data_IF_160347006651
#
_entry.id   IF_160347006651
#
_cell.length_a   1.000
_cell.length_b   1.000
_cell.length_c   1.000
_cell.angle_alpha   90.00
_cell.angle_beta   90.00
_cell.angle_gamma   90.00
#
_symmetry.space_group_name_H-M   'P 1'
#
loop_
_entity.id
_entity.type
_entity.pdbx_description
1 polymer ?
#
# COMPACT_ATOMS: atom_id res chain seq x y z
N UNK A 1 20.31 -88.37 12.33
CA UNK A 1 20.07 -86.83 11.64
C UNK A 1 20.85 -85.94 11.36
N UNK A 2 20.24 -85.42 10.25
CA UNK A 2 20.92 -84.66 9.90
C UNK A 2 20.38 -82.85 10.77
N UNK A 3 21.58 -82.43 10.87
CA UNK A 3 21.15 -81.18 11.68
C UNK A 3 20.42 -79.91 10.92
N UNK A 4 19.23 -79.71 11.24
CA UNK A 4 18.99 -78.57 10.04
C UNK A 4 20.05 -77.53 9.75
N UNK A 5 20.01 -77.00 8.60
CA UNK A 5 20.91 -75.69 8.05
C UNK A 5 20.66 -74.47 8.57
N UNK A 6 21.44 -73.59 9.15
CA UNK A 6 21.23 -72.68 9.41
C UNK A 6 20.32 -71.86 8.74
N UNK A 7 19.58 -70.98 9.04
CA UNK A 7 18.76 -70.05 8.48
C UNK A 7 19.67 -69.31 7.46
N UNK A 8 18.98 -68.91 6.30
CA UNK A 8 20.13 -68.12 5.03
C UNK A 8 19.73 -66.67 5.69
N UNK A 9 21.13 -65.66 6.06
CA UNK A 9 20.92 -64.22 5.82
C UNK A 9 20.17 -63.76 5.44
N UNK A 10 18.97 -62.52 5.79
CA UNK A 10 17.93 -62.18 5.94
C UNK A 10 18.35 -61.20 4.67
N UNK A 11 17.77 -60.66 3.70
CA UNK A 11 17.95 -59.49 2.79
C UNK A 11 17.47 -58.31 3.52
N UNK A 12 18.23 -56.76 2.86
CA UNK A 12 17.60 -55.56 3.57
C UNK A 12 16.36 -55.25 4.04
N UNK A 13 15.46 -55.90 2.51
CA UNK A 13 14.18 -55.53 2.60
C UNK A 13 13.46 -56.54 4.00
N UNK A 14 13.87 -57.41 3.50
CA UNK A 14 13.27 -58.57 5.10
C UNK A 14 13.95 -58.54 6.46
N UNK A 15 15.25 -57.53 6.48
CA UNK A 15 15.52 -57.13 7.67
C UNK A 15 15.21 -55.90 8.47
N UNK A 16 14.72 -55.01 7.56
CA UNK A 16 13.87 -53.85 7.61
C UNK A 16 12.46 -54.27 8.16
N UNK A 17 11.87 -55.18 7.34
CA UNK A 17 10.34 -55.92 7.99
C UNK A 17 10.37 -56.21 9.47
N UNK A 18 11.33 -57.24 9.51
CA UNK A 18 11.46 -57.44 10.64
C UNK A 18 11.80 -56.81 12.06
N UNK A 19 12.34 -55.55 11.76
CA UNK A 19 12.68 -54.68 12.65
C UNK A 19 11.76 -53.48 13.11
N UNK A 20 11.17 -53.27 11.93
CA UNK A 20 10.23 -52.07 11.95
C UNK A 20 8.81 -52.30 11.31
N UNK A 21 8.37 -53.22 11.03
CA UNK A 21 6.94 -53.80 10.76
C UNK A 21 5.78 -53.01 12.06
N UNK A 22 4.67 -52.60 11.78
CA UNK A 22 3.71 -52.18 13.09
C UNK A 22 3.19 -53.33 13.24
N UNK A 23 3.26 -53.62 14.43
CA UNK A 23 2.00 -54.71 14.75
C UNK A 23 0.44 -54.59 14.44
N UNK A 24 0.28 -53.64 14.10
CA UNK A 24 -1.27 -53.26 13.52
C UNK A 24 -1.28 -52.86 12.08
N UNK A 25 -0.43 -52.94 11.43
CA UNK A 25 -0.28 -52.55 9.98
C UNK A 25 -0.49 -53.66 9.17
N UNK A 26 -1.69 -53.71 8.08
CA UNK A 26 -2.34 -54.75 7.52
C UNK A 26 -1.04 -55.08 6.18
N UNK A 27 -0.32 -54.31 5.54
CA UNK A 27 0.39 -54.07 4.71
C UNK A 27 1.78 -54.93 5.51
N UNK A 28 2.00 -54.98 6.28
CA UNK A 28 3.09 -56.08 7.38
C UNK A 28 3.44 -57.18 6.55
N UNK A 29 4.84 -57.33 6.48
CA UNK A 29 5.39 -58.28 6.26
C UNK A 29 6.00 -59.31 7.22
N UNK A 30 6.06 -58.84 8.33
CA UNK A 30 6.87 -59.33 9.36
C UNK A 30 6.24 -59.28 11.03
N UNK A 31 6.63 -59.98 11.69
CA UNK A 31 5.77 -59.82 12.75
C UNK A 31 5.85 -58.30 13.58
N UNK A 32 5.29 -57.50 14.27
CA UNK A 32 5.18 -56.09 13.99
C UNK A 32 6.13 -55.59 15.64
N UNK A 33 7.27 -54.60 15.73
CA UNK A 33 7.74 -54.25 16.64
C UNK A 33 7.14 -52.96 17.29
N UNK A 34 6.65 -52.69 18.69
CA UNK A 34 6.07 -51.42 18.73
C UNK A 34 6.38 -50.39 18.87
N UNK A 35 6.70 -48.89 18.74
CA UNK A 35 6.78 -47.96 18.83
C UNK A 35 8.16 -48.17 19.93
N UNK A 36 7.61 -48.36 20.97
CA UNK A 36 8.59 -47.78 22.17
C UNK A 36 9.61 -48.97 22.39
N UNK A 37 9.47 -50.12 21.47
CA UNK A 37 10.70 -51.09 21.32
C UNK A 37 11.63 -51.07 20.47
N UNK A 38 10.96 -50.02 19.37
CA UNK A 38 12.60 -49.60 18.34
C UNK A 38 13.52 -49.43 18.63
N UNK A 39 14.38 -50.76 18.27
CA UNK A 39 16.26 -50.17 18.01
C UNK A 39 15.91 -49.19 17.55
N UNK A 40 15.76 -47.65 17.19
CA UNK A 40 16.17 -46.49 16.28
C UNK A 40 17.06 -46.24 15.29
N UNK A 41 18.40 -46.76 15.71
CA UNK A 41 19.67 -47.05 15.15
C UNK A 41 19.61 -48.23 14.10
N UNK A 42 19.27 -49.45 14.57
CA UNK A 42 19.23 -50.33 13.53
C UNK A 42 18.08 -50.53 12.41
N UNK A 43 16.98 -49.84 12.73
CA UNK A 43 15.98 -49.31 11.95
C UNK A 43 16.46 -48.75 10.80
N UNK A 44 17.06 -47.74 11.42
CA UNK A 44 17.22 -46.65 10.01
C UNK A 44 18.30 -47.35 8.91
N UNK A 45 19.25 -47.84 9.68
CA UNK A 45 20.22 -48.68 8.88
C UNK A 45 19.72 -49.49 7.76
N UNK A 46 18.78 -50.58 8.67
CA UNK A 46 17.87 -51.25 7.78
C UNK A 46 17.16 -51.12 6.90
N UNK A 47 16.71 -50.03 7.00
CA UNK A 47 15.32 -49.58 6.84
C UNK A 47 16.08 -48.46 5.24
N UNK A 48 16.92 -47.97 5.49
CA UNK A 48 17.84 -47.12 4.28
C UNK A 48 18.08 -48.05 3.29
N UNK A 49 18.80 -48.78 3.77
CA UNK A 49 19.13 -50.28 2.64
C UNK A 49 17.96 -50.86 1.92
N UNK A 50 16.83 -50.84 2.96
CA UNK A 50 15.92 -51.36 2.11
C UNK A 50 15.13 -50.20 0.82
N UNK A 51 14.78 -49.11 1.35
CA UNK A 51 14.30 -47.94 0.57
C UNK A 51 15.07 -48.08 -0.58
N UNK A 52 16.52 -48.35 -0.76
CA UNK A 52 17.67 -48.33 -1.97
C UNK A 52 17.02 -49.15 -3.31
N UNK A 53 16.58 -50.35 -2.30
CA UNK A 53 16.23 -51.51 -3.34
C UNK A 53 14.71 -51.28 -3.51
N UNK A 54 13.82 -51.12 -3.20
CA UNK A 54 12.77 -50.34 -3.47
C UNK A 54 11.98 -49.34 -2.75
N UNK A 55 12.43 -47.95 -3.66
CA UNK A 55 12.28 -46.98 -3.06
C UNK A 55 10.43 -46.83 -3.63
N UNK A 56 9.66 -47.36 -4.12
CA UNK A 56 8.13 -47.07 -4.27
C UNK A 56 7.32 -47.61 -3.43
N UNK A 57 7.78 -48.72 -2.57
CA UNK A 57 7.35 -49.73 -1.69
C UNK A 57 6.65 -48.25 -0.23
N UNK A 58 5.37 -48.40 -0.34
CA UNK A 58 4.97 -47.30 0.83
C UNK A 58 5.32 -47.49 2.21
N UNK A 59 5.27 -49.19 2.31
CA UNK A 59 5.51 -49.94 3.26
C UNK A 59 6.68 -49.66 4.04
N UNK A 60 7.78 -49.55 3.41
CA UNK A 60 9.36 -49.59 3.42
C UNK A 60 9.39 -48.35 3.76
N UNK A 61 8.86 -47.10 3.19
CA UNK A 61 8.90 -45.70 3.28
C UNK A 61 7.94 -45.53 4.77
N UNK A 62 7.14 -46.37 5.07
CA UNK A 62 6.46 -46.08 6.42
C UNK A 62 7.49 -46.55 7.42
N UNK A 63 7.95 -47.66 7.35
CA UNK A 63 8.79 -48.30 8.46
C UNK A 63 10.00 -47.14 8.52
N UNK A 64 10.77 -46.95 7.22
CA UNK A 64 11.90 -45.99 7.79
C UNK A 64 11.46 -44.30 8.29
N UNK A 65 10.27 -44.14 7.89
CA UNK A 65 9.58 -43.44 8.93
C UNK A 65 9.60 -43.57 10.13
N UNK A 66 8.91 -44.52 10.66
CA UNK A 66 9.12 -45.02 12.30
C UNK A 66 10.55 -44.81 12.66
N UNK A 67 11.74 -45.12 11.75
CA UNK A 67 12.98 -45.33 12.28
C UNK A 67 13.58 -44.25 12.81
N UNK A 68 13.22 -42.87 11.64
CA UNK A 68 13.61 -41.31 11.55
C UNK A 68 12.99 -40.63 13.17
N UNK A 69 11.24 -41.21 12.95
CA UNK A 69 11.02 -40.75 14.26
C UNK A 69 11.18 -41.30 15.67
N UNK A 70 11.39 -42.30 15.67
CA UNK A 70 12.18 -43.09 17.04
C UNK A 70 13.60 -42.42 17.25
N UNK A 71 14.09 -41.63 16.50
CA UNK A 71 15.41 -41.42 16.36
C UNK A 71 15.51 -39.64 16.21
N UNK A 72 14.27 -39.57 16.62
CA UNK A 72 14.26 -37.93 17.00
C UNK A 72 14.32 -37.15 15.86
N UNK A 73 14.77 -37.71 14.37
CA UNK A 73 14.91 -37.08 12.96
C UNK A 73 13.11 -36.56 12.50
N UNK A 74 12.61 -35.77 13.34
CA UNK A 74 11.19 -35.65 12.90
C UNK A 74 10.60 -35.16 11.37
N UNK A 75 11.85 -34.27 11.15
CA UNK A 75 11.43 -33.65 9.14
C UNK A 75 11.74 -34.66 8.55
N UNK A 76 12.77 -35.69 8.77
CA UNK A 76 12.61 -36.58 7.92
C UNK A 76 12.21 -38.00 7.96
N UNK A 77 11.75 -37.96 9.03
CA UNK A 77 10.37 -38.92 9.64
C UNK A 77 9.20 -38.30 8.63
N UNK A 78 8.52 -37.03 8.79
CA UNK A 78 7.75 -36.63 8.00
C UNK A 78 7.59 -37.01 6.70
N UNK A 79 8.70 -36.67 6.11
CA UNK A 79 9.06 -36.54 4.81
C UNK A 79 8.80 -38.21 4.24
N UNK A 80 9.03 -39.20 4.85
CA UNK A 80 9.04 -40.57 4.52
C UNK A 80 7.66 -40.83 4.84
N UNK A 81 6.50 -40.72 5.82
CA UNK A 81 5.15 -40.69 5.99
C UNK A 81 4.52 -40.13 4.66
N UNK A 82 4.46 -38.84 4.13
CA UNK A 82 4.14 -38.36 2.92
C UNK A 82 3.94 -38.96 2.17
N UNK A 83 5.43 -39.40 1.40
CA UNK A 83 5.65 -40.46 0.92
C UNK A 83 4.56 -41.78 0.58
N UNK A 84 4.37 -42.32 1.52
CA UNK A 84 3.53 -43.82 2.05
C UNK A 84 2.43 -43.02 2.19
N UNK A 85 1.85 -42.15 2.36
CA UNK A 85 0.35 -41.73 2.89
C UNK A 85 -0.09 -41.11 0.94
N UNK A 86 0.77 -40.45 0.84
CA UNK A 86 0.58 -40.19 -0.50
C UNK A 86 -0.27 -41.51 -1.62
N UNK A 87 0.45 -42.72 -1.38
CA UNK A 87 0.16 -44.21 -2.00
C UNK A 87 -1.28 -44.67 -1.25
N UNK A 88 -1.39 -44.39 -0.10
CA UNK A 88 -3.08 -44.84 0.57
C UNK A 88 -2.81 -45.55 1.84
N UNK A 89 -0.94 -45.52 2.27
CA UNK A 89 -0.79 -46.21 3.41
C UNK A 89 -1.33 -46.01 4.35
N UNK A 90 -1.55 -46.95 4.89
CA UNK A 90 -2.95 -46.48 6.01
C UNK A 90 -2.34 -46.36 7.42
N UNK A 91 -1.25 -46.71 7.92
CA UNK A 91 -0.25 -46.27 9.04
C UNK A 91 0.21 -45.52 8.70
N UNK A 92 0.80 -45.04 7.66
CA UNK A 92 1.39 -43.79 7.70
C UNK A 92 0.55 -42.45 7.32
N UNK A 93 -0.89 -42.83 7.43
CA UNK A 93 -1.79 -41.54 7.42
C UNK A 93 -2.15 -41.52 9.04
N UNK A 94 -2.58 -41.98 9.47
CA UNK A 94 -2.47 -42.30 10.90
C UNK A 94 -1.47 -41.65 11.70
N UNK A 95 -0.34 -41.91 11.18
CA UNK A 95 1.09 -41.24 11.64
C UNK A 95 0.93 -39.53 11.54
N UNK A 96 0.70 -39.26 10.19
CA UNK A 96 0.69 -37.80 9.99
C UNK A 96 -0.21 -37.00 10.87
N UNK A 97 -1.77 -37.78 10.72
CA UNK A 97 -2.73 -37.51 11.80
C UNK A 97 -2.98 -36.66 12.78
N UNK A 98 -1.65 -37.89 13.64
CA UNK A 98 -1.42 -37.43 14.43
C UNK A 98 -0.28 -36.11 14.74
N UNK A 99 0.95 -35.89 13.77
CA UNK A 99 1.25 -34.74 13.62
C UNK A 99 0.50 -33.48 13.27
N UNK A 100 -0.57 -34.15 12.45
CA UNK A 100 -1.81 -32.73 12.35
C UNK A 100 -2.56 -32.49 13.59
N UNK A 101 -2.59 -33.03 14.63
CA UNK A 101 -3.18 -33.07 15.71
C UNK A 101 -2.22 -32.36 16.90
N UNK A 102 -1.15 -32.85 17.13
CA UNK A 102 -0.20 -32.18 17.89
C UNK A 102 0.51 -31.22 17.85
N UNK A 103 0.78 -30.75 16.01
CA UNK A 103 1.67 -30.12 15.53
C UNK A 103 3.29 -30.60 15.22
N UNK A 104 3.91 -30.10 14.50
CA UNK A 104 5.49 -31.04 14.22
C UNK A 104 6.04 -29.50 13.77
N UNK A 105 7.73 -30.05 13.26
CA UNK A 105 8.50 -29.01 12.52
C UNK A 105 7.81 -28.46 11.42
N UNK A 106 7.42 -26.84 11.41
CA UNK A 106 6.67 -26.21 10.55
C UNK A 106 5.29 -26.90 10.24
N UNK A 107 4.61 -27.67 10.90
CA UNK A 107 3.16 -27.90 11.14
C UNK A 107 2.42 -27.00 11.96
N UNK A 108 1.63 -26.90 12.17
CA UNK A 108 0.87 -26.28 12.79
C UNK A 108 -0.26 -27.29 13.18
N UNK A 109 -0.93 -27.49 14.69
CA UNK A 109 -2.05 -28.17 14.28
C UNK A 109 -3.06 -27.76 14.00
N UNK A 110 -3.94 -28.96 13.52
CA UNK A 110 -4.90 -28.83 12.21
C UNK A 110 -5.86 -29.80 12.40
N UNK A 111 -7.30 -30.15 13.78
CA UNK A 111 -7.57 -30.91 13.93
C UNK A 111 -8.31 -31.62 12.16
N UNK A 112 -8.78 -30.64 11.63
CA UNK A 112 -10.04 -31.03 10.29
C UNK A 112 -9.30 -32.01 9.67
N UNK A 113 -7.66 -31.43 9.61
CA UNK A 113 -6.89 -32.51 8.33
C UNK A 113 -6.60 -33.62 9.08
N UNK A 114 -6.18 -33.57 10.32
CA UNK A 114 -6.37 -34.82 10.83
C UNK A 114 -7.45 -35.61 10.80
N UNK A 115 -8.92 -35.30 11.06
CA UNK A 115 -10.02 -35.84 11.32
C UNK A 115 -9.67 -36.76 9.91
N UNK A 116 -9.42 -36.12 8.76
CA UNK A 116 -9.61 -36.36 7.45
C UNK A 116 -8.94 -37.34 7.23
N UNK A 117 -7.54 -37.29 7.35
CA UNK A 117 -6.28 -38.36 7.43
C UNK A 117 -6.56 -39.57 8.38
N UNK A 118 -7.09 -39.16 9.21
CA UNK A 118 -7.49 -40.71 10.32
C UNK A 118 -8.86 -41.56 9.45
N UNK A 119 -9.65 -40.92 9.11
CA UNK A 119 -10.98 -41.76 8.17
C UNK A 119 -9.96 -42.42 7.10
N UNK A 120 -9.11 -41.84 6.40
CA UNK A 120 -8.46 -42.76 5.05
C UNK A 120 -7.82 -43.62 5.41
N UNK A 121 -7.05 -43.51 6.98
CA UNK A 121 -6.03 -44.13 7.39
C UNK A 121 -7.46 -45.77 7.93
N UNK A 122 -8.16 -45.40 8.33
CA UNK A 122 -9.33 -46.54 8.62
C UNK A 122 -10.15 -47.44 7.11
N UNK A 123 -10.08 -46.44 6.49
CA UNK A 123 -10.71 -46.47 5.14
C UNK A 123 -9.50 -47.76 4.44
N UNK A 124 -8.29 -47.44 4.64
CA UNK A 124 -7.07 -48.31 4.05
C UNK A 124 -6.85 -49.45 4.77
N UNK A 125 -7.83 -49.93 6.22
CA UNK A 125 -7.90 -50.86 7.00
C UNK A 125 -6.72 -50.76 8.00
N UNK A 126 -6.32 -49.93 8.50
CA UNK A 126 -5.89 -49.63 9.50
C UNK A 126 -6.56 -49.33 10.83
N UNK A 127 -7.03 -49.92 11.51
CA UNK A 127 -7.99 -50.30 12.27
C UNK A 127 -7.60 -49.09 13.36
N UNK A 128 -6.31 -49.04 14.13
CA UNK A 128 -6.64 -48.18 15.48
C UNK A 128 -6.88 -46.63 15.07
N UNK A 129 -6.88 -46.46 13.95
CA UNK A 129 -7.39 -45.27 13.35
C UNK A 129 -8.94 -45.45 14.19
N UNK A 130 -9.68 -46.25 13.99
CA UNK A 130 -11.16 -46.17 14.56
C UNK A 130 -11.09 -45.48 16.03
N UNK A 131 -10.38 -45.91 16.94
CA UNK A 131 -10.16 -45.63 18.66
C UNK A 131 -10.36 -44.15 18.24
N UNK A 132 -9.22 -43.79 17.84
CA UNK A 132 -8.94 -42.28 17.94
C UNK A 132 -10.03 -41.54 17.20
N UNK A 133 -11.08 -41.74 15.98
CA UNK A 133 -11.80 -41.17 15.16
C UNK A 133 -13.00 -41.04 16.27
N UNK A 134 -13.74 -42.71 17.05
CA UNK A 134 -14.24 -42.13 18.24
C UNK A 134 -14.28 -41.29 19.12
N UNK A 135 -12.62 -40.29 19.51
CA UNK A 135 -12.50 -39.74 20.26
C UNK A 135 -12.78 -38.25 19.33
N UNK A 136 -12.82 -38.32 18.84
CA UNK A 136 -12.91 -36.76 18.08
C UNK A 136 -14.40 -36.31 18.05
N UNK A 137 -15.45 -37.23 18.85
CA UNK A 137 -16.81 -36.91 19.07
C UNK A 137 -16.66 -35.20 19.57
N UNK A 138 -15.90 -34.78 20.54
CA UNK A 138 -15.68 -33.46 20.41
C UNK A 138 -14.94 -32.20 19.49
N UNK A 139 -14.01 -32.95 18.97
CA UNK A 139 -13.88 -31.81 17.76
C UNK A 139 -14.80 -31.69 16.48
N UNK A 140 -15.53 -32.58 16.47
CA UNK A 140 -17.22 -32.31 15.46
C UNK A 140 -17.68 -30.82 15.68
N UNK A 141 -17.79 -30.72 17.22
CA UNK A 141 -18.75 -29.36 17.48
C UNK A 141 -17.98 -27.98 17.29
N UNK A 142 -16.05 -28.26 17.38
CA UNK A 142 -15.27 -27.33 17.29
C UNK A 142 -15.06 -27.04 15.51
N UNK A 143 -14.85 -28.03 14.53
CA UNK A 143 -14.80 -28.51 13.50
C UNK A 143 -16.45 -26.91 12.67
N UNK A 144 -16.83 -27.58 13.40
CA UNK A 144 -18.84 -26.71 12.38
C UNK A 144 -19.27 -25.40 13.12
N UNK A 145 -18.22 -24.89 14.43
CA UNK A 145 -18.13 -23.86 14.89
C UNK A 145 -17.05 -22.79 14.25
N UNK A 146 -15.40 -23.53 14.04
CA UNK A 146 -14.84 -22.61 13.08
C UNK A 146 -15.57 -22.20 11.63
N UNK A 147 -16.39 -23.70 10.97
CA UNK A 147 -16.69 -23.55 9.84
C UNK A 147 -17.85 -22.53 9.79
N UNK A 148 -18.74 -22.08 11.05
CA UNK A 148 -19.47 -20.92 11.09
C UNK A 148 -18.96 -19.48 11.59
N UNK A 149 -17.76 -19.54 11.91
CA UNK A 149 -17.04 -18.50 11.81
C UNK A 149 -16.62 -17.90 10.40
N UNK A 150 -16.16 -19.26 10.00
CA UNK A 150 -15.48 -18.95 8.53
C UNK A 150 -16.46 -18.38 7.20
N UNK A 151 -17.89 -19.10 7.70
CA UNK A 151 -18.72 -18.40 6.66
C UNK A 151 -19.54 -17.10 7.19
N UNK A 152 -19.15 -16.89 8.58
CA UNK A 152 -19.67 -15.29 8.75
C UNK A 152 -18.76 -14.30 8.27
N UNK A 153 -17.28 -14.63 7.75
CA UNK A 153 -16.46 -14.00 7.95
C UNK A 153 -16.51 -13.15 6.33
N UNK A 154 -16.93 -14.53 5.80
CA UNK A 154 -16.95 -14.70 4.05
C UNK A 154 -18.16 -13.84 3.75
N UNK A 155 -19.42 -14.00 4.86
CA UNK A 155 -20.36 -13.11 4.54
C UNK A 155 -20.17 -11.38 5.52
N UNK A 156 -19.62 -11.09 5.65
CA UNK A 156 -18.82 -9.91 6.53
C UNK A 156 -17.97 -9.24 4.57
N UNK A 157 -17.43 -10.03 4.82
CA UNK A 157 -16.45 -9.62 3.35
C UNK A 157 -17.76 -9.40 2.14
N UNK A 158 -18.36 -10.40 1.46
CA UNK A 158 -19.44 -10.27 0.96
C UNK A 158 -20.38 -8.86 1.30
N UNK A 159 -20.59 -8.60 2.24
CA UNK A 159 -21.49 -7.38 2.87
C UNK A 159 -20.38 -6.03 2.30
N UNK A 160 -19.39 -6.03 3.05
CA UNK A 160 -17.89 -5.12 2.86
C UNK A 160 -18.10 -4.84 1.31
N UNK A 161 -17.52 -5.88 0.20
CA UNK A 161 -17.65 -5.78 -0.97
C UNK A 161 -19.06 -5.23 -1.93
N UNK A 162 -20.25 -5.57 -1.30
CA UNK A 162 -21.73 -5.07 -1.58
C UNK A 162 -21.94 -3.52 -1.13
N UNK A 163 -21.47 -3.05 -0.05
CA UNK A 163 -21.48 -1.82 0.60
C UNK A 163 -20.34 -0.95 0.00
N UNK A 164 -19.32 -1.36 -0.51
CA UNK A 164 -18.13 -0.39 -1.66
C UNK A 164 -18.77 -0.63 -2.81
N UNK A 165 -19.37 -1.56 -3.16
CA UNK A 165 -20.22 -1.03 -4.94
C UNK A 165 -21.08 -0.59 -4.71
N UNK A 166 -21.83 -0.11 -3.55
CA UNK A 166 -22.76 1.10 -3.38
C UNK A 166 -22.41 2.82 -3.44
N UNK A 167 -20.90 2.72 -2.91
CA UNK A 167 -20.34 3.86 -3.05
C UNK A 167 -20.42 4.53 -4.69
N UNK A 168 -20.45 5.50 -4.76
CA UNK A 168 -20.94 6.52 -6.01
C UNK A 168 -19.14 6.25 -6.70
N UNK A 169 -19.09 6.04 -8.01
CA UNK A 169 -17.83 5.53 -8.63
C UNK A 169 -16.86 6.66 -8.58
N UNK A 170 -15.75 6.85 -7.87
CA UNK A 170 -14.93 7.71 -7.70
C UNK A 170 -14.98 8.26 -8.57
N UNK A 171 -15.48 10.09 -8.54
CA UNK A 171 -15.05 11.09 -9.91
C UNK A 171 -14.02 11.51 -8.95
N UNK A 172 -13.62 12.61 -9.91
CA UNK A 172 -12.22 13.54 -9.63
C UNK A 172 -13.19 14.62 -8.89
N UNK A 173 -12.89 15.17 -7.87
CA UNK A 173 -13.78 16.48 -7.13
C UNK A 173 -13.84 17.55 -7.83
N UNK A 174 -12.32 18.23 -8.67
CA UNK A 174 -12.34 19.10 -9.30
C UNK A 174 -11.68 18.75 -10.96
N UNK A 175 -12.75 18.02 -11.37
CA UNK A 175 -12.17 17.59 -13.39
C UNK A 175 -11.94 18.38 -13.83
N UNK A 176 -11.89 19.71 -13.92
CA UNK A 176 -11.98 21.33 -15.03
C UNK A 176 -10.52 21.05 -14.36
N UNK A 177 -10.48 21.61 -13.49
CA UNK A 177 -8.55 21.98 -12.86
C UNK A 177 -7.69 20.77 -13.38
N UNK A 178 -7.85 19.58 -13.09
CA UNK A 178 -7.32 18.52 -13.55
C UNK A 178 -6.94 18.40 -15.16
N UNK A 179 -7.79 18.60 -16.10
CA UNK A 179 -8.77 18.56 -16.95
C UNK A 179 -7.47 19.60 -17.86
N UNK A 180 -7.63 21.01 -17.30
CA UNK A 180 -6.87 21.86 -17.99
C UNK A 180 -5.27 21.72 -17.43
N UNK A 181 -4.68 21.48 -16.35
CA UNK A 181 -3.24 21.08 -16.01
C UNK A 181 -3.12 20.13 -17.08
N UNK A 182 -3.45 18.95 -16.84
CA UNK A 182 -3.39 17.73 -18.20
C UNK A 182 -2.98 18.27 -19.79
N UNK A 183 -3.76 19.42 -20.13
CA UNK A 183 -4.02 19.96 -21.14
C UNK A 183 -3.24 20.98 -21.57
N UNK A 184 -2.01 21.86 -20.47
CA UNK A 184 -1.50 22.82 -19.79
C UNK A 184 -2.47 24.15 -20.66
N UNK A 185 -3.92 23.89 -20.36
CA UNK A 185 -5.03 25.53 -20.42
C UNK A 185 -4.64 25.69 -18.98
N UNK A 186 -3.87 26.73 -18.92
CA UNK A 186 -3.79 27.37 -17.53
C UNK A 186 -4.61 29.05 -17.38
N UNK A 187 -5.11 28.91 -18.84
CA UNK A 187 -5.48 30.49 -18.82
C UNK A 187 -7.06 30.18 -18.60
N UNK A 188 -7.33 28.40 -18.83
CA UNK A 188 -9.11 28.14 -18.53
C UNK A 188 -9.13 27.84 -17.20
N UNK A 189 -8.09 28.45 -16.36
CA UNK A 189 -8.32 27.99 -14.62
C UNK A 189 -8.73 28.97 -14.31
N UNK A 190 -10.54 29.09 -13.93
CA UNK A 190 -10.84 30.23 -13.09
C UNK A 190 -11.31 30.27 -12.14
N UNK A 191 -10.60 29.12 -11.45
CA UNK A 191 -10.68 28.98 -9.84
C UNK A 191 -9.78 30.21 -9.46
N UNK A 192 -9.41 30.56 -8.31
CA UNK A 192 -8.77 31.63 -7.18
C UNK A 192 -7.31 30.66 -7.33
N UNK A 193 -6.53 31.21 -8.00
CA UNK A 193 -4.92 30.98 -7.92
C UNK A 193 -4.61 30.42 -6.63
N UNK A 194 -4.39 31.04 -5.31
CA UNK A 194 -4.17 30.27 -4.24
C UNK A 194 -4.99 28.92 -4.05
N UNK A 195 -6.31 29.09 -4.23
CA UNK A 195 -6.91 27.80 -3.91
C UNK A 195 -6.49 26.59 -5.61
N UNK A 196 -6.42 26.96 -6.54
CA UNK A 196 -5.70 26.21 -7.40
C UNK A 196 -4.27 25.38 -7.07
N UNK A 197 -3.51 26.21 -5.97
CA UNK A 197 -1.61 25.77 -5.77
C UNK A 197 -2.00 24.86 -4.65
N UNK A 198 -3.00 25.00 -3.56
CA UNK A 198 -3.46 24.68 -2.65
C UNK A 198 -3.45 22.98 -2.87
N UNK A 199 -4.73 23.00 -4.25
CA UNK A 199 -5.07 21.81 -4.47
C UNK A 199 -4.18 20.73 -5.00
N UNK A 200 -3.50 21.29 -5.93
CA UNK A 200 -2.39 20.72 -6.42
C UNK A 200 -1.15 20.28 -5.78
N UNK A 201 -1.25 20.90 -4.88
CA UNK A 201 -0.06 20.48 -3.87
C UNK A 201 -0.21 19.97 -3.01
N UNK A 202 -1.75 19.65 -2.60
CA UNK A 202 -2.16 18.31 -2.29
C UNK A 202 -2.11 16.68 -3.13
N UNK A 203 -2.70 17.04 -4.00
CA UNK A 203 -2.75 15.90 -5.25
C UNK A 203 -1.25 15.83 -5.43
N UNK A 204 -0.49 16.57 -5.51
CA UNK A 204 1.19 16.22 -5.67
C UNK A 204 2.25 15.10 -4.00
N UNK A 205 1.34 15.73 -3.51
CA UNK A 205 1.54 15.69 -2.06
C UNK A 205 1.29 13.56 -2.00
N UNK A 206 0.23 13.07 -2.07
CA UNK A 206 -0.55 12.42 -2.27
C UNK A 206 -0.07 11.20 -3.23
N UNK A 207 0.61 11.67 -4.64
CA UNK A 207 1.46 11.13 -5.40
C UNK A 207 2.57 10.87 -5.09
N UNK A 208 3.30 11.80 -4.20
CA UNK A 208 4.42 11.52 -3.96
C UNK A 208 4.70 10.24 -2.86
N UNK A 209 3.45 10.80 -1.66
CA UNK A 209 3.80 9.40 -0.84
C UNK A 209 2.97 8.03 -0.74
N UNK A 210 2.53 8.15 -2.14
CA UNK A 210 1.68 6.41 -3.00
C UNK A 210 2.70 6.34 -3.94
N UNK A 211 3.52 7.16 -4.79
CA UNK A 211 4.32 6.57 -5.67
C UNK A 211 5.44 7.68 -5.82
N UNK A 212 6.07 7.68 -5.14
CA UNK A 212 7.61 8.46 -5.35
C UNK A 212 8.23 8.87 -6.48
N UNK A 213 8.16 8.09 -7.72
CA UNK A 213 8.78 7.92 -8.95
C UNK A 213 8.23 9.34 -9.29
N UNK A 214 7.33 9.98 -9.20
CA UNK A 214 7.39 11.31 -10.02
C UNK A 214 6.89 12.63 -9.45
N UNK A 215 6.84 12.68 -8.24
CA UNK A 215 6.91 13.46 -7.28
C UNK A 215 7.97 12.85 -6.21
N UNK A 216 9.22 13.93 -5.46
CA UNK A 216 10.23 13.31 -4.78
C UNK A 216 9.37 14.57 -3.25
N UNK A 217 9.97 13.73 -2.13
CA UNK A 217 9.74 14.41 -0.84
C UNK A 217 10.31 16.10 -0.81
N UNK A 218 11.44 16.28 -1.16
CA UNK A 218 11.82 17.57 -1.94
C UNK A 218 11.02 18.39 -2.72
N UNK A 219 10.80 18.08 -3.44
CA UNK A 219 9.64 18.75 -4.48
C UNK A 219 8.68 18.98 -3.90
N UNK A 220 8.11 18.40 -3.21
CA UNK A 220 6.18 18.70 -2.52
C UNK A 220 6.84 19.31 -1.30
N UNK A 221 7.69 19.14 -0.41
CA UNK A 221 8.22 20.09 0.58
C UNK A 221 8.62 21.58 0.03
N UNK A 222 9.25 21.85 -1.09
CA UNK A 222 9.72 23.26 -1.50
C UNK A 222 8.19 23.69 -2.07
N UNK A 223 7.34 22.66 -2.10
CA UNK A 223 5.71 23.52 -2.72
C UNK A 223 5.02 23.83 -1.76
N UNK A 224 4.45 23.07 -0.17
CA UNK A 224 4.71 23.26 1.01
C UNK A 224 4.93 24.84 1.72
N UNK A 225 6.27 24.94 1.50
CA UNK A 225 7.25 26.27 1.72
C UNK A 225 6.70 27.47 0.76
N UNK A 226 6.49 27.24 -0.37
CA UNK A 226 6.41 28.31 -1.27
C UNK A 226 5.16 29.03 -1.09
N UNK A 227 3.89 28.17 -1.21
CA UNK A 227 2.77 28.23 -0.75
C UNK A 227 2.28 29.03 0.97
N UNK A 228 3.40 28.54 1.92
CA UNK A 228 3.11 29.23 3.36
C UNK A 228 3.86 30.76 2.97
N UNK A 229 4.57 30.75 2.08
CA UNK A 229 5.24 32.12 1.85
C UNK A 229 4.02 33.37 1.24
N UNK A 230 3.61 32.54 0.20
CA UNK A 230 2.26 33.33 -0.39
C UNK A 230 0.95 34.09 0.40
N UNK A 231 1.20 33.01 1.51
CA UNK A 231 0.19 33.49 2.14
C UNK A 231 0.47 34.74 3.34
N UNK A 232 1.77 34.95 3.28
CA UNK A 232 2.58 36.42 4.21
C UNK A 232 1.72 37.62 3.75
N UNK A 233 1.52 37.71 2.94
CA UNK A 233 1.39 38.98 2.38
C UNK A 233 0.24 39.81 2.85
N UNK A 234 0.86 40.64 3.34
CA UNK A 234 -0.74 41.48 3.27
C UNK A 234 -1.51 41.74 2.72
N UNK A 235 -2.83 41.53 2.79
CA UNK A 235 -3.80 42.15 1.58
C UNK A 235 -4.32 40.97 0.78
N UNK A 236 -3.84 39.98 0.90
CA UNK A 236 -5.18 38.79 0.47
C UNK A 236 -5.63 37.87 1.83
N UNK A 237 -7.36 37.84 1.48
CA UNK A 237 -7.67 37.60 2.54
C UNK A 237 -7.68 36.49 2.65
N UNK A 238 -6.92 35.92 3.59
CA UNK A 238 -7.31 34.89 4.47
C UNK A 238 -6.65 35.26 6.05
N UNK A 239 -7.26 34.81 6.82
CA UNK A 239 -7.56 35.24 8.59
C UNK A 239 -6.66 35.12 9.31
N UNK A 240 -5.54 35.85 9.97
CA UNK A 240 -4.40 35.80 10.57
C UNK A 240 -4.32 34.82 11.33
N UNK A 241 -3.87 33.59 11.39
CA UNK A 241 -3.78 32.27 12.63
C UNK A 241 -3.13 31.07 11.71
N UNK A 242 -3.51 30.27 10.62
CA UNK A 242 -3.00 29.12 10.38
C UNK A 242 -1.51 28.94 10.25
N UNK A 243 -1.15 28.08 11.14
CA UNK A 243 -0.05 27.97 11.28
C UNK A 243 -0.10 26.00 10.81
N UNK A 244 0.52 25.82 9.80
CA UNK A 244 0.74 24.02 9.04
C UNK A 244 1.84 23.81 10.04
N UNK A 245 1.59 23.51 11.61
CA UNK A 245 2.42 22.76 12.62
C UNK A 245 1.57 21.09 12.89
N UNK A 246 2.39 20.54 12.12
CA UNK A 246 1.89 19.02 12.74
C UNK A 246 2.42 18.25 11.04
N UNK A 247 3.02 17.27 11.32
CA UNK A 247 3.61 16.35 10.46
C UNK A 247 2.24 15.80 9.61
N UNK A 248 2.12 15.56 8.63
CA UNK A 248 0.96 14.53 8.27
C UNK A 248 1.85 13.29 7.97
N UNK A 249 0.93 12.36 8.52
CA UNK A 249 1.66 10.99 8.88
C UNK A 249 0.35 9.94 8.61
N UNK A 250 0.53 9.25 7.41
CA UNK A 250 -1.06 9.33 6.29
C UNK A 250 -1.36 7.54 7.39
N UNK A 251 -0.77 6.67 8.03
CA UNK A 251 -1.17 5.71 8.62
C UNK A 251 -1.97 6.24 9.60
N UNK A 252 -2.10 7.39 10.27
CA UNK A 252 -3.01 7.97 11.02
C UNK A 252 -4.29 8.22 10.39
N UNK A 253 -4.26 8.37 9.02
CA UNK A 253 -5.07 9.46 8.35
C UNK A 253 -6.88 8.36 8.40
N UNK A 254 -6.89 6.82 8.20
CA UNK A 254 -7.37 5.86 8.18
C UNK A 254 -8.28 6.00 9.57
N UNK A 255 -7.37 5.97 10.61
CA UNK A 255 -8.22 6.24 11.94
C UNK A 255 -8.62 7.68 12.36
N UNK A 256 -8.17 8.18 11.58
CA UNK A 256 -8.35 10.04 11.81
C UNK A 256 -10.31 9.96 10.97
N UNK A 257 -10.18 9.36 9.86
CA UNK A 257 -11.96 9.13 9.24
C UNK A 257 -12.68 8.90 10.21
N UNK A 258 -12.57 8.22 11.28
CA UNK A 258 -13.31 7.24 12.55
C UNK A 258 -13.31 8.75 13.44
N UNK A 259 -12.75 9.31 13.60
CA UNK A 259 -12.16 10.34 14.99
C UNK A 259 -12.78 11.81 14.06
N UNK A 260 -13.10 11.61 12.77
CA UNK A 260 -13.26 13.07 12.03
C UNK A 260 -14.90 13.34 12.39
N UNK A 261 -15.34 11.99 12.55
CA UNK A 261 -16.71 12.09 12.53
C UNK A 261 -17.40 11.95 14.68
N UNK A 262 -16.35 12.34 15.01
CA UNK A 262 -16.22 12.80 16.61
C UNK A 262 -16.10 14.41 17.00
N UNK A 263 -15.25 14.59 16.04
CA UNK A 263 -14.77 15.93 15.98
C UNK A 263 -16.21 16.79 15.41
N UNK A 264 -16.73 16.63 14.13
CA UNK A 264 -17.99 16.48 13.53
C UNK A 264 -18.87 16.97 14.96
N UNK A 265 -18.94 15.72 15.91
CA UNK A 265 -20.44 15.60 17.08
C UNK A 265 -19.00 16.78 18.45
N UNK A 266 -18.47 17.13 18.22
CA UNK A 266 -17.80 17.62 19.03
C UNK A 266 -17.62 19.28 18.63
N UNK A 267 -17.94 19.76 17.51
CA UNK A 267 -18.31 20.78 16.76
C UNK A 267 -19.33 21.53 16.88
N UNK A 268 -20.64 20.21 17.26
CA UNK A 268 -22.16 20.17 17.04
C UNK A 268 -22.27 20.49 18.80
N UNK A 269 -21.31 20.30 19.84
CA UNK A 269 -21.92 20.36 21.08
C UNK A 269 -20.95 21.69 21.21
N UNK A 270 -19.87 22.71 20.81
CA UNK A 270 -19.75 23.85 20.95
C UNK A 270 -20.45 24.85 20.40
N UNK A 271 -21.42 24.53 19.77
CA UNK A 271 -22.85 24.88 19.02
C UNK A 271 -23.52 25.90 20.50
N UNK A 272 -23.33 25.68 21.61
CA UNK A 272 -23.91 26.31 23.07
C UNK A 272 -23.22 27.35 23.27
N UNK A 273 -21.99 27.58 22.49
CA UNK A 273 -21.85 29.39 23.27
C UNK A 273 -20.63 30.53 22.06
N UNK A 274 -21.68 30.77 21.50
CA UNK A 274 -21.51 31.63 20.52
C UNK A 274 -20.75 33.08 20.37
N UNK A 275 -19.76 33.27 21.29
CA UNK A 275 -19.50 34.28 21.53
C UNK A 275 -18.12 34.52 21.22
N UNK A 276 -17.27 33.93 20.36
CA UNK A 276 -16.38 34.20 19.60
C UNK A 276 -15.41 34.20 18.55
N UNK A 277 -16.73 33.86 17.38
CA UNK A 277 -16.37 33.69 15.98
C UNK A 277 -17.06 33.76 15.20
N UNK A 278 -16.93 34.89 14.32
CA UNK A 278 -18.05 35.06 13.15
C UNK A 278 -18.21 33.80 12.37
N UNK A 279 -19.91 34.14 11.87
CA UNK A 279 -20.36 32.76 10.99
C UNK A 279 -19.60 32.50 9.79
N UNK A 280 -18.85 33.67 9.50
CA UNK A 280 -17.85 33.49 8.15
C UNK A 280 -16.40 32.89 8.11
N UNK A 281 -16.04 33.21 9.11
CA UNK A 281 -14.72 32.83 9.87
C UNK A 281 -14.75 31.22 10.07
N UNK A 282 -16.55 30.74 10.77
CA UNK A 282 -16.74 29.57 10.41
C UNK A 282 -16.45 28.57 9.02
N UNK A 283 -17.28 29.37 8.58
CA UNK A 283 -17.55 28.77 7.09
C UNK A 283 -16.14 28.46 6.37
N UNK A 284 -15.01 29.77 6.10
CA UNK A 284 -13.97 29.88 5.94
C UNK A 284 -13.16 28.47 6.60
N UNK A 285 -13.02 28.33 7.44
CA UNK A 285 -12.64 27.15 8.27
C UNK A 285 -12.81 25.95 7.72
N UNK A 286 -14.34 25.86 6.91
CA UNK A 286 -14.39 24.28 6.82
C UNK A 286 -14.02 23.90 5.61
N UNK A 287 -14.07 25.55 4.39
CA UNK A 287 -13.56 25.40 3.51
C UNK A 287 -12.07 25.07 2.67
N UNK A 288 -11.61 25.69 4.31
CA UNK A 288 -9.65 25.41 4.26
C UNK A 288 -9.72 23.50 4.56
N UNK A 289 -10.81 23.00 5.28
CA UNK A 289 -10.44 21.53 5.65
C UNK A 289 -10.51 20.68 3.98
N UNK A 290 -11.79 21.28 3.30
CA UNK A 290 -12.43 20.43 2.13
C UNK A 290 -11.06 20.38 1.10
N UNK A 291 -10.37 21.80 1.36
CA UNK A 291 -9.63 21.88 -0.25
C UNK A 291 -8.40 20.52 -0.09
N UNK A 292 -7.85 20.47 0.57
CA UNK A 292 -5.90 19.45 0.98
C UNK A 292 -7.14 17.83 0.92
N UNK A 293 -8.26 17.66 1.81
CA UNK A 293 -9.30 16.70 1.39
C UNK A 293 -9.54 16.34 0.18
N UNK A 294 -10.35 17.45 -0.76
CA UNK A 294 -10.21 17.01 -2.16
C UNK A 294 -9.58 16.85 -2.99
N UNK A 295 -8.01 17.17 -3.01
CA UNK A 295 -7.02 17.20 -3.44
C UNK A 295 -6.14 15.82 -3.13
N UNK A 296 -6.11 15.83 -1.97
CA UNK A 296 -5.80 13.82 -1.88
C UNK A 296 -6.75 12.96 -2.51
N UNK A 297 -7.76 13.02 -2.56
CA UNK A 297 -8.69 12.18 -3.11
C UNK A 297 -8.64 12.19 -4.55
N UNK A 298 -8.57 13.44 -5.28
CA UNK A 298 -8.03 13.33 -6.44
C UNK A 298 -6.40 12.99 -7.18
N UNK A 299 -5.77 13.06 -6.13
CA UNK A 299 -4.23 12.39 -6.41
C UNK A 299 -5.04 10.59 -6.46
N UNK A 300 -5.24 10.27 -5.31
CA UNK A 300 -5.76 8.35 -5.74
C UNK A 300 -6.13 8.81 -6.74
N UNK A 301 -7.35 9.43 -6.94
CA UNK A 301 -7.93 8.84 -8.20
C UNK A 301 -6.77 8.76 -9.61
N UNK A 302 -6.02 10.11 -9.66
CA UNK A 302 -4.80 9.51 -10.99
C UNK A 302 -4.05 8.89 -10.71
N UNK A 303 -3.47 8.42 -9.53
CA UNK A 303 -2.82 7.13 -9.31
C UNK A 303 -3.72 6.03 -9.72
N UNK A 304 -4.92 5.58 -9.62
CA UNK A 304 -5.71 4.63 -9.99
C UNK A 304 -5.77 4.84 -11.04
N UNK A 305 -6.19 5.96 -11.99
CA UNK A 305 -6.49 6.01 -13.55
C UNK A 305 -5.39 5.70 -14.53
N UNK A 306 -3.96 6.16 -13.93
CA UNK A 306 -2.78 6.10 -14.84
C UNK A 306 -1.98 5.14 -14.57
N UNK A 307 -1.29 4.33 -13.20
CA UNK A 307 -0.86 3.74 -12.23
C UNK A 307 0.60 4.64 -12.03
N UNK A 308 1.48 3.93 -11.04
CA UNK A 308 2.96 4.65 -10.85
C UNK A 308 3.72 4.12 -11.98
N UNK A 309 4.51 5.04 -12.34
CA UNK A 309 5.62 5.30 -12.98
C UNK A 309 5.20 5.54 -14.38
N UNK A 310 3.54 5.60 -14.73
CA UNK A 310 3.50 5.77 -16.13
C UNK A 310 4.15 7.34 -16.96
N UNK A 311 3.55 7.23 -18.13
CA UNK A 311 3.54 8.34 -18.78
C UNK A 311 2.39 9.77 -18.53
N UNK A 312 1.51 9.12 -17.99
CA UNK A 312 -0.19 10.12 -17.45
C UNK A 312 0.36 10.95 -16.33
N UNK A 313 0.90 10.37 -15.13
CA UNK A 313 1.36 10.65 -14.25
C UNK A 313 2.73 11.66 -14.04
N UNK A 314 3.79 11.10 -14.62
CA UNK A 314 5.05 12.54 -15.21
C UNK A 314 4.35 13.20 -16.35
N UNK A 315 3.36 13.28 -17.24
CA UNK A 315 2.73 14.54 -17.93
C UNK A 315 1.90 15.60 -16.62
N UNK A 316 1.41 14.91 -15.68
CA UNK A 316 0.62 15.32 -14.89
C UNK A 316 1.76 16.47 -13.65
N UNK A 317 2.90 15.57 -13.47
CA UNK A 317 3.89 16.25 -12.86
C UNK A 317 3.93 17.38 -13.31
N UNK A 318 4.92 17.34 -14.50
CA UNK A 318 5.13 18.24 -15.61
C UNK A 318 4.65 19.44 -15.74
N UNK A 319 3.04 19.65 -15.79
CA UNK A 319 2.52 20.35 -16.28
C UNK A 319 1.96 20.83 -14.62
N UNK A 320 1.88 20.69 -13.84
CA UNK A 320 1.13 20.78 -12.72
C UNK A 320 2.88 21.65 -11.99
N UNK A 321 3.86 21.07 -12.22
CA UNK A 321 5.14 21.59 -11.34
C UNK A 321 5.12 22.62 -12.12
N UNK A 322 4.57 23.18 -13.69
CA UNK A 322 5.03 24.07 -14.33
C UNK A 322 3.94 25.71 -13.58
N UNK A 323 2.74 25.30 -13.35
CA UNK A 323 1.33 26.04 -12.67
C UNK A 323 2.11 25.90 -11.67
N UNK A 324 2.33 25.27 -10.41
CA UNK A 324 2.29 25.77 -9.15
C UNK A 324 3.85 26.31 -8.92
N UNK A 325 5.32 26.01 -9.43
CA UNK A 325 6.52 26.97 -9.80
C UNK A 325 6.31 28.34 -9.98
N UNK A 326 5.03 28.59 -10.72
CA UNK A 326 4.82 30.02 -11.43
C UNK A 326 5.51 29.77 -12.58
N UNK A 327 6.07 28.61 -13.45
CA UNK A 327 6.99 28.76 -14.67
C UNK A 327 6.36 29.70 -16.13
N UNK A 328 4.98 29.25 -15.87
CA UNK A 328 4.27 29.98 -17.45
C UNK A 328 3.96 31.49 -16.75
N UNK A 329 3.92 31.71 -15.69
CA UNK A 329 3.45 32.69 -15.30
C UNK A 329 4.23 33.32 -13.57
N UNK A 330 5.29 34.12 -13.58
CA UNK A 330 5.91 33.92 -12.92
C UNK A 330 5.60 35.22 -11.26
N UNK A 331 5.65 35.16 -10.39
CA UNK A 331 5.36 36.06 -9.44
C UNK A 331 6.85 36.92 -9.30
N UNK A 332 6.12 38.11 -8.40
CA UNK A 332 6.79 39.52 -7.84
C UNK A 332 8.18 39.32 -7.21
N UNK A 333 8.82 38.12 -6.83
CA UNK A 333 10.29 38.42 -6.83
C UNK A 333 10.87 38.55 -8.20
N UNK A 334 10.69 39.36 -8.91
CA UNK A 334 10.65 39.28 -10.16
C UNK A 334 11.14 40.55 -10.46
N UNK A 335 10.85 41.60 -9.77
CA UNK A 335 11.75 43.60 -10.64
C UNK A 335 12.99 42.90 -10.80
N UNK A 336 14.19 42.74 -10.42
CA UNK A 336 15.26 42.64 -10.69
C UNK A 336 15.37 42.00 -12.17
N UNK A 337 14.94 40.90 -12.48
CA UNK A 337 14.64 40.10 -13.86
C UNK A 337 13.77 40.46 -14.43
N UNK A 338 12.63 41.54 -14.08
CA UNK A 338 11.93 42.06 -15.21
C UNK A 338 12.41 43.06 -15.32
N UNK A 339 13.43 44.61 -14.66
CA UNK A 339 14.39 45.39 -14.72
C UNK A 339 15.33 45.23 -15.45
N UNK A 340 15.87 44.09 -15.43
CA UNK A 340 17.01 43.51 -16.49
C UNK A 340 16.41 43.19 -18.60
N UNK A 341 15.17 42.58 -18.33
CA UNK A 341 14.83 42.00 -18.95
C UNK A 341 14.45 43.54 -19.95
N UNK A 342 13.66 44.65 -19.37
CA UNK A 342 13.35 45.66 -19.79
C UNK A 342 14.41 46.42 -20.37
N UNK A 343 15.27 46.80 -19.33
CA UNK A 343 16.90 47.51 -19.90
C UNK A 343 17.44 46.79 -21.29
N UNK A 344 17.41 45.26 -20.85
CA UNK A 344 17.71 44.96 -22.60
C UNK A 344 16.72 44.70 -23.65
N UNK A 345 15.87 45.08 -23.31
CA UNK A 345 14.71 45.40 -24.44
C UNK A 345 14.60 46.46 -24.98
N UNK A 346 14.41 47.67 -24.07
CA UNK A 346 15.31 48.52 -24.11
C UNK A 346 16.14 49.48 -25.06
N UNK A 347 17.40 48.68 -24.83
CA UNK A 347 18.98 48.92 -25.53
C UNK A 347 18.58 48.54 -26.85
N UNK A 348 18.02 47.10 -27.12
CA UNK A 348 17.66 46.62 -28.60
C UNK A 348 16.40 47.41 -29.26
N UNK A 349 15.75 48.21 -28.98
CA UNK A 349 15.46 48.94 -29.38
C UNK A 349 16.00 50.86 -29.39
N UNK A 350 17.44 50.76 -28.97
CA UNK A 350 18.08 52.29 -29.11
C UNK A 350 17.67 52.85 -28.26
N UNK A 351 16.49 52.62 -26.99
CA UNK A 351 16.73 53.68 -26.09
C UNK A 351 17.15 53.16 -24.56
N UNK A 352 18.20 53.54 -24.84
CA UNK A 352 19.60 52.66 -23.61
C UNK A 352 19.18 53.78 -22.82
N UNK A 353 19.51 55.37 -23.12
CA UNK A 353 19.37 56.48 -21.96
C UNK A 353 18.20 56.46 -20.87
N UNK A 354 16.95 55.99 -21.57
CA UNK A 354 16.20 56.43 -20.58
C UNK A 354 15.58 55.19 -20.22
N UNK A 355 16.06 54.27 -20.85
CA UNK A 355 15.28 52.89 -20.44
C UNK A 355 15.59 52.04 -19.28
N UNK A 356 16.55 52.66 -18.94
CA UNK A 356 17.07 52.28 -17.37
C UNK A 356 16.00 52.95 -16.29
N UNK A 357 15.96 54.44 -16.19
CA UNK A 357 15.11 54.73 -15.26
C UNK A 357 13.54 54.87 -15.45
N UNK A 358 13.29 54.28 -16.66
CA UNK A 358 11.59 53.92 -16.93
C UNK A 358 11.42 52.87 -16.16
N UNK A 359 12.24 51.76 -16.68
CA UNK A 359 12.26 50.21 -16.34
C UNK A 359 12.00 50.15 -14.81
N UNK A 360 12.98 51.12 -14.30
CA UNK A 360 12.81 51.13 -12.99
C UNK A 360 11.78 51.52 -11.71
N UNK A 361 11.12 52.75 -12.47
CA UNK A 361 10.01 52.94 -11.90
C UNK A 361 9.04 52.71 -12.77
N UNK A 362 8.79 51.99 -13.59
CA UNK A 362 7.78 50.90 -14.07
C UNK A 362 7.64 49.64 -12.98
N UNK A 363 8.41 48.82 -12.89
CA UNK A 363 9.16 47.75 -12.12
C UNK A 363 8.41 48.33 -10.53
N UNK A 364 8.31 49.51 -9.85
CA UNK A 364 8.09 49.65 -8.64
C UNK A 364 6.45 50.76 -8.87
N UNK A 365 6.09 51.07 -9.90
CA UNK A 365 4.73 50.98 -10.01
C UNK A 365 3.89 49.70 -10.20
N UNK A 366 4.27 49.07 -10.65
CA UNK A 366 4.02 47.28 -10.60
C UNK A 366 4.28 46.17 -9.14
N UNK A 367 5.27 47.08 -8.81
CA UNK A 367 5.66 46.02 -7.57
C UNK A 367 4.16 46.23 -6.20
N UNK A 368 3.60 47.22 -6.67
CA UNK A 368 2.58 47.31 -5.30
C UNK A 368 1.12 46.44 -5.17
N UNK A 369 0.59 45.57 -6.38
CA UNK A 369 0.03 45.36 -6.89
C UNK A 369 0.08 43.92 -7.20
N UNK A 370 -0.88 42.55 -6.73
CA UNK A 370 -0.35 41.56 -7.33
C UNK A 370 -1.45 41.29 -8.61
N UNK A 371 -0.55 41.18 -9.73
CA UNK A 371 -1.27 40.74 -10.46
C UNK A 371 -1.80 39.51 -10.95
N UNK A 372 -2.66 39.24 -11.87
CA UNK A 372 -3.38 37.91 -12.43
C UNK A 372 -2.35 37.43 -12.76
N UNK A 373 -2.24 35.93 -13.11
CA UNK A 373 -1.69 35.23 -13.96
C UNK A 373 -1.30 35.57 -15.03
N UNK A 374 -2.48 35.73 -16.09
CA UNK A 374 -2.92 36.53 -17.53
C UNK A 374 -1.51 37.67 -17.50
N UNK A 375 -1.89 38.48 -16.57
CA UNK A 375 -1.33 39.99 -16.97
C UNK A 375 0.05 39.52 -16.44
N UNK A 376 0.72 38.31 -15.64
CA UNK A 376 2.07 38.30 -15.27
C UNK A 376 2.60 37.73 -16.81
N UNK A 377 2.06 36.83 -17.63
CA UNK A 377 2.21 36.15 -18.45
C UNK A 377 2.30 37.13 -19.74
N UNK A 378 1.73 38.18 -20.12
CA UNK A 378 1.64 39.13 -20.91
C UNK A 378 2.61 39.85 -21.34
N UNK A 379 2.94 40.36 -19.46
CA UNK A 379 4.35 41.16 -18.98
C UNK A 379 5.82 40.61 -19.66
N UNK A 380 6.43 39.28 -19.69
CA UNK A 380 7.22 38.41 -20.08
C UNK A 380 7.08 38.37 -21.70
N UNK A 381 6.10 38.13 -22.31
CA UNK A 381 5.91 37.96 -23.39
C UNK A 381 7.01 39.11 -24.70
N UNK A 382 6.67 40.20 -24.45
CA UNK A 382 7.09 41.58 -24.53
C UNK A 382 7.57 42.91 -23.91
N UNK A 383 7.92 42.88 -22.51
CA UNK A 383 8.01 44.23 -21.83
C UNK A 383 7.94 45.09 -22.32
N UNK A 384 9.24 45.31 -22.81
CA UNK A 384 9.26 46.88 -23.23
C UNK A 384 7.92 47.65 -24.16
N UNK A 385 7.44 47.12 -24.92
CA UNK A 385 6.24 47.12 -26.14
C UNK A 385 4.62 47.54 -25.24
N UNK A 386 4.92 46.25 -24.09
CA UNK A 386 3.41 45.72 -23.51
C UNK A 386 3.58 47.10 -22.23
N UNK A 387 4.41 47.56 -22.18
CA UNK A 387 4.87 48.58 -20.69
C UNK A 387 4.71 50.34 -21.19
N UNK A 388 4.92 50.47 -22.84
CA UNK A 388 4.70 51.60 -23.51
C UNK A 388 3.32 51.25 -23.43
N UNK A 389 2.57 50.58 -23.78
CA UNK A 389 1.10 50.58 -23.97
C UNK A 389 0.00 51.21 -23.27
N UNK A 390 0.59 50.38 -21.20
CA UNK A 390 0.35 50.93 -20.66
C UNK A 390 0.83 51.83 -19.70
N UNK A 391 1.73 53.00 -20.10
CA UNK A 391 2.05 54.11 -19.71
C UNK A 391 1.46 54.67 -20.66
N UNK A 392 0.92 54.78 -21.67
CA UNK A 392 0.13 54.97 -22.61
C UNK A 392 -1.79 55.42 -22.16
N UNK A 393 -2.10 53.92 -21.85
CA UNK A 393 -2.94 54.05 -21.57
C UNK A 393 -3.76 54.63 -20.28
N UNK A 394 -2.81 54.59 -19.46
CA UNK A 394 -2.74 55.04 -17.69
C UNK A 394 -1.75 56.28 -17.43
N UNK A 395 -1.99 57.57 -18.34
CA UNK A 395 -1.32 58.23 -17.97
C UNK A 395 -0.89 58.99 -16.53
N UNK A 396 -2.07 58.89 -15.84
CA UNK A 396 -1.61 59.60 -14.52
C UNK A 396 -1.55 58.70 -13.23
N UNK A 397 -1.63 57.04 -13.50
CA UNK A 397 -0.99 55.98 -12.93
C UNK A 397 0.76 56.12 -13.18
N UNK A 398 1.36 56.36 -14.28
CA UNK A 398 2.74 56.66 -14.80
C UNK A 398 3.23 57.59 -15.37
N UNK A 399 2.62 58.75 -14.11
CA UNK A 399 3.31 60.45 -14.91
C UNK A 399 4.83 60.33 -14.78
N UNK A 400 5.22 59.66 -13.10
CA UNK A 400 6.47 59.87 -12.92
C UNK A 400 7.13 59.21 -13.56
N UNK A 401 7.32 57.74 -14.52
CA UNK A 401 7.86 57.21 -15.30
C UNK A 401 8.05 57.61 -16.74
N UNK A 402 7.28 59.01 -17.11
CA UNK A 402 7.38 59.60 -18.25
C UNK A 402 8.14 60.54 -19.05
N UNK A 403 7.99 61.34 -17.30
CA UNK A 403 9.52 63.09 -17.21
C UNK A 403 10.41 62.10 -17.03
N UNK A 404 11.47 62.98 -18.13
CA UNK A 404 12.99 62.35 -17.69
C UNK A 404 13.54 62.50 -19.12
#
# INVERSE_FOLDING_TARGET
MADPLPPSPLTPIQLCDQLAAHPEDPEAHADGVADAQLDAAAVVAACEAAVKLDKASPRLAFQLARGYLASDRLEAGIERLIVAAKQGHGAALAYLADIHLDGGPGIEPDPRTALALYQRALESGFEPAAKVLAEFSDYTEQVAMAEREEKELDKADALRAAEVAKLPKPALKSPQLIDNIMARKYEAITLDEAYAKSYLTAVAATIQEECNAHFTPAEVAGLKQDFARIQRVPGRLMPRGMSFGGGFNLGQAANQLKETMQIRDNLLRARGNPSSYSEEEAKLSLLADEIPLSGMNDGFFLILKHGCGSPGLDTFKKNAWTFLTNEWAPDAQFLSTLDQMCVDSAKKAGQQDVGRQRCECLVNANAMNPKSQKVRKDLYADYWPVTQHLMQAKPGRYSGCVAG
#
